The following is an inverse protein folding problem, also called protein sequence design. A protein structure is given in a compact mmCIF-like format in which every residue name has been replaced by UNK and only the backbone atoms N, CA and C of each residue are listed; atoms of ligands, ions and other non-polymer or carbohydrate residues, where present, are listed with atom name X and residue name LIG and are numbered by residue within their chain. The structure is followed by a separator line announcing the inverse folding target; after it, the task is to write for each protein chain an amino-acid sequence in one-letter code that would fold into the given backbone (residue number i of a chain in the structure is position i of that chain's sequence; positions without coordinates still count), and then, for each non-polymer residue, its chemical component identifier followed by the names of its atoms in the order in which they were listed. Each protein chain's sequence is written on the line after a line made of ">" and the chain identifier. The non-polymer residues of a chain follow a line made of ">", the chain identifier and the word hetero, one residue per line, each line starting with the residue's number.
data_IF_392371531995
#
_entry.id   IF_392371531995
#
_cell.length_a   1.000
_cell.length_b   1.000
_cell.length_c   1.000
_cell.angle_alpha   90.00
_cell.angle_beta   90.00
_cell.angle_gamma   90.00
#
_symmetry.space_group_name_H-M   'P 1'
#
loop_
_entity.id
_entity.type
_entity.pdbx_description
1 polymer ?
#
# COMPACT_ATOMS: atom_id res chain seq x y z
N UNK A 1 -11.89 4.11 13.76
CA UNK A 1 -10.57 4.47 13.37
C UNK A 1 -10.74 4.39 11.58
N UNK A 2 -11.21 4.07 10.99
CA UNK A 2 -11.06 4.09 9.31
C UNK A 2 -12.25 5.82 8.89
N UNK A 3 -13.50 5.60 9.58
CA UNK A 3 -14.33 6.44 9.07
C UNK A 3 -13.97 8.18 10.02
N UNK A 4 -13.01 8.00 11.40
CA UNK A 4 -13.18 8.89 11.48
C UNK A 4 -11.66 9.93 12.11
N UNK A 5 -10.70 8.76 12.18
CA UNK A 5 -9.64 9.90 12.59
C UNK A 5 -8.50 9.50 11.55
N UNK A 6 -8.56 8.49 10.50
CA UNK A 6 -7.21 7.63 9.84
C UNK A 6 -6.65 8.79 9.32
N UNK A 7 -6.88 10.06 8.53
CA UNK A 7 -6.12 11.20 8.07
C UNK A 7 -5.70 12.03 8.89
N UNK A 8 -6.56 12.39 9.75
CA UNK A 8 -5.93 13.71 10.91
C UNK A 8 -5.45 12.71 12.25
N UNK A 9 -5.58 11.55 12.32
CA UNK A 9 -4.87 10.37 13.29
C UNK A 9 -3.42 10.30 12.82
N UNK A 10 -3.13 10.27 11.54
CA UNK A 10 -2.02 9.99 10.83
C UNK A 10 -1.02 11.37 10.85
N UNK A 11 -1.88 12.47 10.48
CA UNK A 11 -1.15 13.88 10.51
C UNK A 11 -0.36 14.52 12.08
N UNK A 12 -1.74 13.86 13.00
CA UNK A 12 -1.56 14.35 14.36
C UNK A 12 0.03 13.40 15.25
N UNK A 13 0.43 12.36 14.78
CA UNK A 13 1.17 11.65 15.07
C UNK A 13 2.44 12.12 14.28
N UNK A 14 2.27 12.56 12.93
CA UNK A 14 3.64 13.50 12.09
C UNK A 14 3.69 14.46 12.46
N UNK A 15 2.62 15.24 13.05
CA UNK A 15 3.32 16.80 13.79
C UNK A 15 3.95 16.92 14.36
N UNK A 16 4.11 16.05 15.85
CA UNK A 16 5.68 16.95 16.55
C UNK A 16 6.93 16.26 15.42
N UNK A 17 6.95 15.07 15.14
CA UNK A 17 7.82 14.81 14.31
C UNK A 17 8.56 16.07 13.15
N UNK A 18 7.49 16.41 12.38
CA UNK A 18 8.02 17.33 11.71
C UNK A 18 7.83 18.66 11.83
N UNK A 19 7.28 19.21 13.14
CA UNK A 19 7.85 20.58 14.17
C UNK A 19 9.66 20.02 14.34
N UNK A 20 9.98 18.93 14.93
CA UNK A 20 10.91 18.77 15.24
C UNK A 20 12.02 18.36 13.38
N UNK A 21 11.66 18.39 13.01
CA UNK A 21 12.50 17.96 11.96
C UNK A 21 12.56 19.40 11.00
N UNK A 22 12.00 20.57 11.44
CA UNK A 22 11.35 22.04 10.83
C UNK A 22 10.85 21.54 9.07
N UNK A 23 10.40 20.21 9.28
CA UNK A 23 9.32 20.12 7.68
C UNK A 23 8.64 21.20 7.45
N UNK A 24 8.82 21.31 6.00
CA UNK A 24 7.82 22.07 5.31
C UNK A 24 6.02 21.57 4.67
N UNK A 25 6.71 20.01 4.74
CA UNK A 25 5.48 19.54 4.45
C UNK A 25 5.68 17.63 4.34
N UNK A 26 4.51 17.43 4.83
CA UNK A 26 3.86 16.20 5.14
C UNK A 26 3.25 14.99 4.03
N UNK A 27 3.88 14.26 3.64
CA UNK A 27 2.44 13.80 2.32
C UNK A 27 1.48 12.10 3.27
N UNK A 28 0.46 12.16 2.74
CA UNK A 28 -0.35 11.22 3.55
C UNK A 28 -0.72 10.09 2.21
N UNK A 29 0.05 9.16 2.42
CA UNK A 29 -0.46 8.31 1.47
C UNK A 29 -2.25 7.62 0.83
N UNK A 30 -2.37 8.02 0.16
CA UNK A 30 -3.98 8.10 -0.17
C UNK A 30 -3.66 5.90 -0.35
N UNK A 31 -4.96 5.59 0.41
CA UNK A 31 -5.73 4.38 0.66
C UNK A 31 -6.30 3.97 -0.47
N UNK A 32 -7.45 4.96 -1.20
CA UNK A 32 -8.07 4.69 -1.50
C UNK A 32 -8.00 5.83 -2.98
N UNK A 33 -8.86 5.32 -4.11
CA UNK A 33 -8.57 6.34 -5.67
C UNK A 33 -9.67 7.37 -5.74
N UNK A 34 -9.37 8.34 -6.33
CA UNK A 34 -10.68 9.13 -6.85
C UNK A 34 -12.24 8.49 -7.27
N UNK A 35 -11.92 6.97 -7.85
CA UNK A 35 -12.99 6.29 -8.38
C UNK A 35 -13.55 5.97 -7.11
N UNK A 36 -13.28 5.71 -5.74
CA UNK A 36 -13.60 5.34 -4.74
C UNK A 36 -14.47 6.56 -3.70
N UNK A 37 -14.19 7.79 -4.36
CA UNK A 37 -15.01 9.05 -3.88
C UNK A 37 -16.46 8.89 -3.63
N UNK A 38 -16.54 9.10 -2.00
CA UNK A 38 -18.24 8.92 -1.86
C UNK A 38 -18.95 7.34 -1.60
N UNK A 39 -17.75 6.76 -1.78
CA UNK A 39 -18.18 5.19 -1.97
C UNK A 39 -17.75 4.63 -0.56
N UNK A 40 -16.76 4.96 -0.41
CA UNK A 40 -15.95 4.04 0.77
C UNK A 40 -16.01 5.28 2.08
N UNK A 41 -16.36 4.91 3.15
CA UNK A 41 -16.25 5.75 4.24
C UNK A 41 -14.82 6.10 4.98
N UNK A 42 -13.76 7.06 4.35
CA UNK A 42 -12.90 7.55 5.02
C UNK A 42 -12.35 8.86 5.52
N UNK A 43 -11.82 8.70 6.60
CA UNK A 43 -11.29 10.00 6.96
C UNK A 43 -10.27 10.12 6.59
N UNK A 44 -9.39 9.56 5.34
CA UNK A 44 -8.10 10.24 4.90
C UNK A 44 -8.71 10.54 3.52
N UNK A 45 -9.21 11.67 2.76
CA UNK A 45 -9.15 12.08 2.03
C UNK A 45 -8.98 13.51 1.61
N UNK A 46 -8.37 13.75 0.04
CA UNK A 46 -7.95 14.95 -0.18
C UNK A 46 -8.43 16.16 0.23
N UNK A 47 -9.87 16.16 0.35
CA UNK A 47 -10.68 17.21 0.38
C UNK A 47 -10.55 17.43 2.19
N UNK A 48 -10.09 16.86 3.06
CA UNK A 48 -9.93 17.03 4.34
C UNK A 48 -8.20 17.26 4.38
N UNK A 49 -7.67 15.96 4.05
CA UNK A 49 -6.05 16.29 4.25
C UNK A 49 -5.00 17.12 3.75
N UNK A 50 -5.21 17.94 2.90
CA UNK A 50 -4.76 18.95 2.01
C UNK A 50 -5.16 20.16 3.06
N UNK A 51 -6.04 20.02 3.42
CA UNK A 51 -6.57 21.37 4.55
C UNK A 51 -5.43 21.50 5.68
N UNK A 52 -5.35 20.58 6.42
CA UNK A 52 -4.67 20.54 7.74
C UNK A 52 -3.12 21.31 7.37
N UNK A 53 -3.34 21.89 8.48
CA UNK A 53 -1.97 23.21 8.54
C UNK A 53 -1.34 22.75 10.06
N UNK A 54 -0.32 22.82 10.12
CA UNK A 54 0.09 23.23 11.41
C UNK A 54 1.56 23.89 11.64
N UNK A 55 2.03 24.91 12.60
CA UNK A 55 2.95 25.62 12.37
C UNK A 55 3.75 25.89 11.18
N UNK A 56 4.14 25.36 10.30
CA UNK A 56 4.97 26.01 9.19
C UNK A 56 4.59 24.86 8.23
N UNK A 57 4.12 23.81 8.71
CA UNK A 57 4.03 22.85 7.92
C UNK A 57 2.50 22.55 6.91
N UNK A 58 2.61 21.96 5.69
CA UNK A 58 1.17 21.93 5.28
C UNK A 58 1.64 20.13 5.03
N UNK A 59 0.29 19.56 4.70
CA UNK A 59 -0.15 18.43 4.54
C UNK A 59 -0.54 18.03 3.10
N UNK A 60 0.06 16.97 2.48
CA UNK A 60 -0.60 16.86 0.85
C UNK A 60 -0.74 15.50 1.40
N UNK A 61 -2.56 14.94 0.60
CA UNK A 61 -2.88 14.08 0.21
C UNK A 61 -2.72 13.53 -1.14
N UNK A 62 -1.64 11.91 -0.95
CA UNK A 62 -0.68 11.76 -2.22
C UNK A 62 -1.41 10.51 -2.59
N UNK A 63 -1.05 10.46 -3.96
CA UNK A 63 -1.28 8.97 -5.00
C UNK A 63 -2.83 8.62 -4.75
N UNK A 64 -4.03 9.75 -4.97
CA UNK A 64 -5.20 9.73 -5.02
C UNK A 64 -5.58 8.98 -6.73
N UNK A 65 -5.10 9.41 -7.41
CA UNK A 65 -4.90 9.18 -8.66
C UNK A 65 -4.82 7.76 -9.27
N UNK A 66 -3.59 6.53 -8.03
CA UNK A 66 -3.29 5.90 -8.49
C UNK A 66 -4.02 4.42 -7.70
N UNK A 67 -4.31 3.36 -8.28
CA UNK A 67 -4.53 2.16 -7.56
C UNK A 67 -3.61 1.43 -6.59
N UNK A 68 -3.97 0.92 -5.69
CA UNK A 68 -2.66 -0.27 -4.80
C UNK A 68 -1.73 -1.08 -5.78
N UNK A 69 -2.16 -1.52 -7.29
CA UNK A 69 -1.38 -1.99 -7.72
C UNK A 69 -0.40 -1.09 -8.84
N UNK A 70 -0.84 -0.10 -9.33
CA UNK A 70 -0.19 1.11 -9.67
C UNK A 70 1.09 1.60 -9.39
N UNK A 71 0.74 1.52 -7.76
CA UNK A 71 1.74 2.73 -6.90
C UNK A 71 3.04 0.91 -6.41
N UNK A 72 2.30 0.15 -6.35
CA UNK A 72 3.11 -1.38 -6.57
C UNK A 72 3.93 -1.50 -7.85
N UNK A 73 3.24 -1.23 -8.77
CA UNK A 73 4.29 -0.86 -10.02
C UNK A 73 5.20 -0.03 -10.41
N UNK A 74 4.81 1.39 -9.48
CA UNK A 74 5.99 2.40 -9.61
C UNK A 74 7.10 1.89 -8.43
N UNK A 75 6.66 1.82 -7.24
CA UNK A 75 7.55 1.56 -6.62
C UNK A 75 8.41 0.00 -7.35
N UNK A 76 8.17 -0.84 -7.57
CA UNK A 76 8.86 -2.18 -8.41
C UNK A 76 9.69 -1.79 -9.55
N UNK A 77 9.22 -0.70 -10.29
CA UNK A 77 9.91 0.36 -11.78
C UNK A 77 10.83 0.90 -11.13
N UNK A 78 10.57 1.91 -9.99
CA UNK A 78 11.95 2.43 -9.46
C UNK A 78 12.95 1.83 -8.92
N UNK A 79 12.89 0.51 -7.69
CA UNK A 79 13.89 0.18 -7.58
C UNK A 79 14.87 -0.78 -8.02
N UNK A 80 13.91 -1.52 -9.44
CA UNK A 80 14.43 -2.14 -10.25
C UNK A 80 15.57 -0.98 -11.04
N UNK A 81 15.30 -0.09 -11.95
CA UNK A 81 15.80 0.95 -12.62
C UNK A 81 16.97 1.38 -11.44
N UNK A 82 17.04 1.45 -10.51
CA UNK A 82 17.61 2.12 -9.43
C UNK A 82 18.54 1.07 -9.25
N UNK A 83 18.59 0.07 -9.24
CA UNK A 83 19.03 -1.50 -8.70
C UNK A 83 19.09 -1.25 -7.24
N UNK A 84 18.25 -0.67 -6.48
CA UNK A 84 18.16 -0.73 -5.21
C UNK A 84 17.30 -1.22 -4.19
N UNK A 85 17.35 -2.32 -3.28
CA UNK A 85 15.97 -2.71 -2.70
C UNK A 85 15.49 -1.31 -1.85
N UNK A 86 14.40 -1.54 -1.54
CA UNK A 86 12.95 -0.87 -0.96
C UNK A 86 12.51 -1.74 0.51
N UNK A 87 12.91 -1.16 1.50
CA UNK A 87 11.82 -1.70 2.32
C UNK A 87 11.00 -1.40 2.75
N UNK A 88 9.61 -2.29 2.56
CA UNK A 88 8.28 -2.24 2.50
C UNK A 88 7.47 -2.75 4.07
N UNK A 89 7.06 -1.63 4.53
CA UNK A 89 6.21 -2.34 5.99
C UNK A 89 4.64 -2.12 5.55
N UNK A 90 4.33 -3.43 5.26
CA UNK A 90 2.96 -3.52 4.45
C UNK A 90 1.73 -4.07 6.16
N UNK A 91 2.50 -5.06 6.99
CA UNK A 91 2.15 -5.79 7.93
C UNK A 91 1.67 -5.06 9.28
N UNK A 92 0.70 -5.41 9.82
CA UNK A 92 0.34 -4.70 11.07
C UNK A 92 0.60 -5.97 11.94
N UNK A 93 0.27 -7.12 11.70
CA UNK A 93 0.31 -8.32 12.06
C UNK A 93 1.28 -8.78 13.74
N UNK A 94 2.75 -8.48 12.80
CA UNK A 94 4.07 -8.63 13.49
C UNK A 94 4.49 -7.27 14.50
N UNK A 95 5.06 -8.08 15.53
CA UNK A 95 6.05 -6.68 16.28
C UNK A 95 7.20 -6.54 15.92
N UNK A 96 7.79 -5.95 16.12
CA UNK A 96 9.48 -5.10 15.63
C UNK A 96 9.70 -4.76 14.44
N UNK A 97 8.77 -4.35 13.49
CA UNK A 97 9.23 -3.59 12.31
C UNK A 97 9.37 -4.39 10.92
N UNK A 98 9.14 -5.74 11.18
CA UNK A 98 9.24 -6.84 9.86
C UNK A 98 7.91 -7.15 9.26
N UNK A 99 7.45 -7.61 8.30
CA UNK A 99 6.32 -8.02 7.97
C UNK A 99 6.61 -9.44 8.25
N UNK A 100 5.08 -10.12 8.79
CA UNK A 100 5.06 -11.41 8.73
C UNK A 100 5.00 -12.79 7.68
N UNK A 101 4.54 -11.90 6.71
CA UNK A 101 4.96 -12.79 4.84
C UNK A 101 3.51 -14.03 4.93
N UNK A 102 2.82 -13.53 6.40
CA UNK A 102 1.55 -14.75 6.21
C UNK A 102 0.45 -14.30 6.60
N UNK A 103 0.47 -13.30 6.31
CA UNK A 103 -1.01 -12.13 6.23
C UNK A 103 -1.74 -11.81 5.24
N UNK A 104 -3.07 -11.59 4.73
CA UNK A 104 -3.21 -11.18 3.86
C UNK A 104 -2.69 -10.41 2.97
N UNK A 105 -2.56 -8.88 4.01
CA UNK A 105 -1.50 -7.80 3.76
C UNK A 105 -0.30 -8.10 2.62
N UNK A 106 0.44 -9.16 3.70
CA UNK A 106 1.74 -9.48 2.95
C UNK A 106 0.98 -9.85 1.64
N UNK A 107 0.83 -11.24 1.75
CA UNK A 107 0.01 -11.89 0.82
C UNK A 107 0.03 -11.40 -0.64
N UNK A 108 -1.27 -10.13 -0.20
CA UNK A 108 -1.32 -9.86 -1.46
C UNK A 108 -0.23 -8.88 -1.59
N UNK A 109 0.48 -8.03 -1.33
CA UNK A 109 1.63 -7.29 -1.18
C UNK A 109 2.98 -8.08 -2.17
N UNK A 110 2.88 -9.45 -2.05
CA UNK A 110 3.60 -9.90 -2.63
C UNK A 110 3.06 -10.60 -4.09
N UNK A 111 2.23 -11.14 -4.23
CA UNK A 111 1.58 -11.38 -4.93
C UNK A 111 1.40 -9.75 -6.16
N UNK A 112 1.00 -8.86 -6.17
CA UNK A 112 1.21 -7.22 -6.56
C UNK A 112 2.44 -7.43 -6.93
N UNK A 113 3.83 -7.34 -6.30
CA UNK A 113 5.27 -7.38 -6.58
C UNK A 113 5.52 -8.69 -7.43
N UNK A 114 5.03 -9.73 -7.82
CA UNK A 114 5.29 -10.97 -8.89
C UNK A 114 4.65 -10.24 -10.10
N UNK A 115 3.30 -9.45 -9.99
CA UNK A 115 2.63 -9.29 -10.92
C UNK A 115 3.38 -7.99 -12.16
N UNK A 116 4.34 -7.69 -11.08
CA UNK A 116 5.33 -6.42 -12.18
C UNK A 116 6.34 -7.52 -12.03
N UNK A 117 6.59 -8.48 -11.82
CA UNK A 117 7.98 -9.11 -12.10
C UNK A 117 8.89 -8.62 -11.81
N UNK A 118 8.55 -7.86 -10.27
CA UNK A 118 9.64 -8.01 -9.55
C UNK A 118 9.63 -9.01 -8.12
N UNK A 119 11.09 -8.82 -7.62
CA UNK A 119 11.32 -9.84 -6.11
C UNK A 119 10.89 -9.50 -5.16
N UNK A 120 10.49 -10.28 -4.63
CA UNK A 120 9.04 -9.36 -3.12
C UNK A 120 10.33 -9.89 -1.97
N UNK A 121 11.69 -10.22 -2.44
CA UNK A 121 12.99 -10.51 -0.99
C UNK A 121 13.44 -9.21 -1.09
N UNK A 122 13.31 -8.46 -2.39
CA UNK A 122 14.09 -6.81 -2.41
C UNK A 122 13.38 -5.95 -1.62
N UNK A 123 11.64 -6.42 -1.44
CA UNK A 123 10.88 -5.26 -0.72
C UNK A 123 10.81 -5.36 0.41
N UNK A 124 11.71 -6.59 1.40
CA UNK A 124 11.15 -6.83 2.74
C UNK A 124 10.51 -7.86 3.25
N UNK A 125 9.96 -8.67 2.16
CA UNK A 125 8.82 -9.42 2.25
C UNK A 125 9.32 -10.90 1.67
N UNK A 126 9.75 -11.79 2.80
CA UNK A 126 10.39 -13.31 2.29
C UNK A 126 9.41 -13.71 2.07
N UNK A 127 9.69 -14.14 0.50
CA UNK A 127 9.32 -15.57 -0.61
C UNK A 127 9.81 -16.19 -1.63
N UNK A 128 9.88 -17.45 -1.16
CA UNK A 128 10.45 -18.52 -2.28
C UNK A 128 9.31 -18.82 -2.92
N UNK A 129 9.46 -19.81 -3.97
CA UNK A 129 8.69 -19.83 -4.99
C UNK A 129 7.79 -21.09 -4.66
N UNK A 130 8.18 -21.88 -3.57
CA UNK A 130 7.04 -23.37 -3.24
C UNK A 130 5.94 -22.47 -2.46
N UNK A 131 6.12 -21.25 -1.85
CA UNK A 131 5.34 -20.39 -0.71
C UNK A 131 4.19 -20.00 -1.46
N UNK A 132 4.09 -20.27 -3.16
CA UNK A 132 3.18 -19.92 -4.33
C UNK A 132 2.07 -21.32 -3.62
N UNK A 133 2.09 -21.90 -3.46
CA UNK A 133 1.27 -23.39 -2.95
C UNK A 133 0.61 -22.39 -1.99
N UNK A 134 0.93 -22.35 -0.88
CA UNK A 134 0.65 -21.69 0.39
C UNK A 134 -0.70 -20.69 0.46
N UNK A 135 0.19 -19.86 -0.87
CA UNK A 135 -0.71 -18.69 -0.88
C UNK A 135 -2.37 -18.69 -1.70
N UNK A 136 -2.07 -19.62 -2.84
CA UNK A 136 -2.88 -20.20 -3.60
C UNK A 136 -3.84 -20.70 -2.46
N UNK A 137 -2.92 -21.81 -1.61
CA UNK A 137 -4.43 -21.95 -0.54
C UNK A 137 -5.30 -21.38 0.69
N UNK A 138 -4.56 -20.84 0.76
CA UNK A 138 -5.15 -18.96 1.84
C UNK A 138 -6.37 -18.39 0.72
N UNK A 139 -5.53 -18.17 0.11
CA UNK A 139 -6.72 -17.39 -1.55
C UNK A 139 -8.12 -18.31 -1.65
N UNK A 140 -8.19 -19.68 -1.99
CA UNK A 140 -9.34 -20.53 -2.16
C UNK A 140 -9.66 -20.66 -0.04
N UNK A 141 -9.28 -20.68 0.66
CA UNK A 141 -10.01 -21.66 1.60
C UNK A 141 -9.67 -20.47 2.82
N UNK A 142 -9.15 -19.22 3.08
CA UNK A 142 -8.71 -18.72 4.24
C UNK A 142 -9.27 -17.09 4.27
N UNK A 143 -9.34 -16.63 2.57
CA UNK A 143 -9.36 -15.06 2.08
C UNK A 143 -11.08 -14.70 2.78
N UNK A 144 -11.17 -13.80 3.33
CA UNK A 144 -12.51 -12.98 3.41
C UNK A 144 -12.56 -11.77 2.66
N UNK A 145 -13.11 -12.24 1.85
CA UNK A 145 -13.41 -11.22 0.53
C UNK A 145 -14.43 -9.99 1.19
N UNK A 146 -14.20 -8.86 1.38
CA UNK A 146 -15.31 -7.46 1.28
C UNK A 146 -14.93 -7.24 -0.13
N UNK A 147 -15.75 -6.04 -0.34
CA UNK A 147 -15.65 -5.00 -1.74
C UNK A 147 -14.45 -4.84 -2.18
N UNK A 148 -13.80 -4.28 -0.66
CA UNK A 148 -12.55 -3.14 -0.93
C UNK A 148 -11.37 -4.42 -1.33
N UNK A 149 -11.09 -5.84 -0.45
CA UNK A 149 -10.30 -6.62 -0.82
C UNK A 149 -10.78 -7.80 -2.22
N UNK A 150 -11.65 -7.78 -2.80
CA UNK A 150 -12.19 -8.12 -3.93
C UNK A 150 -11.20 -6.81 -4.90
N UNK A 151 -11.62 -6.05 -5.34
CA UNK A 151 -10.94 -5.27 -6.24
C UNK A 151 -9.70 -5.14 -6.00
N UNK A 152 -8.64 -5.23 -4.78
CA UNK A 152 -7.17 -5.25 -4.87
C UNK A 152 -6.71 -6.44 -5.62
N UNK A 153 -7.71 -7.79 -5.16
CA UNK A 153 -7.12 -8.93 -6.02
C UNK A 153 -7.52 -9.17 -7.33
N UNK A 154 -8.74 -8.75 -7.96
CA UNK A 154 -8.80 -8.32 -9.29
C UNK A 154 -8.07 -7.64 -9.96
N UNK A 155 -7.10 -6.46 -9.07
CA UNK A 155 -6.39 -5.62 -10.18
C UNK A 155 -5.12 -6.34 -10.46
N UNK A 156 -4.50 -7.63 -9.05
CA UNK A 156 -3.33 -7.94 -9.23
C UNK A 156 -3.72 -8.88 -10.27
N UNK A 157 -4.97 -9.97 -10.15
CA UNK A 157 -5.23 -10.83 -11.73
C UNK A 157 -4.95 -10.25 -12.74
N UNK A 158 -5.82 -9.25 -13.04
CA UNK A 158 -5.64 -8.15 -14.56
C UNK A 158 -4.50 -8.09 -14.85
N UNK A 159 -3.46 -7.53 -13.73
CA UNK A 159 -2.00 -7.26 -14.65
C UNK A 159 -1.12 -8.78 -14.45
N UNK A 160 -1.65 -9.79 -13.81
CA UNK A 160 -0.73 -10.95 -13.94
C UNK A 160 -1.52 -11.67 -15.66
N UNK A 161 -2.59 -11.32 -15.98
CA UNK A 161 -3.36 -11.37 -17.38
C UNK A 161 -2.30 -10.26 -18.61
N UNK A 162 -2.38 -9.20 -18.29
CA UNK A 162 -1.60 -8.16 -19.01
C UNK A 162 -0.25 -8.45 -19.53
N UNK A 163 0.76 -9.34 -18.53
CA UNK A 163 1.86 -9.76 -18.29
C UNK A 163 1.76 -10.79 -19.30
N UNK A 164 1.08 -11.73 -19.36
CA UNK A 164 0.80 -13.06 -20.00
C UNK A 164 0.66 -12.79 -21.73
N UNK A 165 0.41 -11.71 -21.93
CA UNK A 165 -0.41 -11.08 -23.12
C UNK A 165 0.96 -10.58 -24.11
N UNK A 166 2.18 -10.23 -23.23
CA UNK A 166 2.95 -9.44 -23.88
C UNK A 166 4.07 -10.87 -24.15
N UNK A 167 4.42 -11.39 -23.70
CA UNK A 167 4.91 -12.91 -23.69
C UNK A 167 4.71 -13.94 -24.88
#
# INVERSE_FOLDING_TARGET
>A
WHGFQHGIGLIGHAAPLAYLLKSNLVYIASSFTSKDAGKVPCASDPTIDNFVRFANCQTIHDGYEFTRQDKIRNITKYAIGQNKPIELRVCWQSSGGKNCCKCEKCYRTIMGILAEEGDPNSFGLSYKKEDSHTIKKFIKYKLKMNSVSVAYWQDIQQRFLENQDIK
#
